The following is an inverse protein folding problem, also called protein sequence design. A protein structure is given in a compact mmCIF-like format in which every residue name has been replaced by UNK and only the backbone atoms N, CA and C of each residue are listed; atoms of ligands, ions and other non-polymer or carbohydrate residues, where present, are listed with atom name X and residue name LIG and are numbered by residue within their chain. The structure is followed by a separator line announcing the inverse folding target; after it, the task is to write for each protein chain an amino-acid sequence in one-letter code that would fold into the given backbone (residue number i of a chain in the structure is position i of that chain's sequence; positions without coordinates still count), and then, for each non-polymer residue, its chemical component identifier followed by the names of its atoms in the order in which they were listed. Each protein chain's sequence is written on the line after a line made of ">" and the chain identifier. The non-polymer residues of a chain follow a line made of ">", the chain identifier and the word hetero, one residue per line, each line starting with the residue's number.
data_IF_660477740340
#
_entry.id   IF_660477740340
#
_cell.length_a   1.000
_cell.length_b   1.000
_cell.length_c   1.000
_cell.angle_alpha   90.00
_cell.angle_beta   90.00
_cell.angle_gamma   90.00
#
_symmetry.space_group_name_H-M   'P 1'
#
loop_
_entity.id
_entity.type
_entity.pdbx_description
1 polymer ?
#
# COMPACT_ATOMS: atom_id res chain seq x y z
N UNK A 1 20.70 -20.42 -59.50
CA UNK A 1 20.38 -19.92 -58.64
C UNK A 1 20.28 -20.61 -57.49
N UNK A 2 21.58 -20.35 -56.54
CA UNK A 2 21.76 -21.10 -55.09
C UNK A 2 22.95 -20.43 -54.59
N UNK A 3 23.06 -19.91 -53.53
CA UNK A 3 23.84 -19.49 -52.90
C UNK A 3 23.93 -19.53 -51.31
N UNK A 4 25.07 -20.40 -51.02
CA UNK A 4 24.63 -20.67 -49.33
C UNK A 4 25.92 -20.11 -48.90
N UNK A 5 25.54 -18.84 -48.13
CA UNK A 5 26.24 -18.08 -47.04
C UNK A 5 26.58 -18.86 -45.67
N UNK A 6 27.44 -19.68 -45.03
CA UNK A 6 27.47 -20.30 -43.83
C UNK A 6 27.40 -19.08 -42.67
N UNK A 7 27.01 -19.22 -41.69
CA UNK A 7 26.53 -18.26 -41.02
C UNK A 7 27.49 -18.78 -39.97
N UNK A 8 28.34 -17.62 -38.83
CA UNK A 8 29.52 -17.85 -37.77
C UNK A 8 28.65 -18.12 -36.86
N UNK A 9 28.45 -19.53 -35.80
CA UNK A 9 27.84 -19.05 -34.42
C UNK A 9 28.86 -18.18 -33.74
N UNK A 10 28.54 -17.19 -32.76
CA UNK A 10 29.45 -17.07 -31.41
C UNK A 10 28.37 -17.59 -30.06
N UNK A 11 28.68 -18.36 -29.57
CA UNK A 11 28.00 -19.10 -28.90
C UNK A 11 29.05 -18.30 -27.59
N UNK A 12 28.42 -17.32 -26.87
CA UNK A 12 28.80 -16.58 -25.68
C UNK A 12 28.31 -17.57 -24.34
N UNK A 13 28.85 -17.55 -23.42
CA UNK A 13 28.64 -18.53 -22.30
C UNK A 13 27.75 -17.64 -21.35
N UNK A 14 26.90 -18.62 -21.05
CA UNK A 14 25.38 -17.64 -20.23
C UNK A 14 25.62 -17.78 -18.54
N UNK A 15 26.30 -18.51 -17.78
CA UNK A 15 27.05 -19.16 -17.03
C UNK A 15 27.45 -19.04 -16.02
N UNK A 16 28.20 -17.77 -15.63
CA UNK A 16 28.91 -17.43 -14.46
C UNK A 16 28.34 -16.15 -13.61
N UNK A 17 27.25 -15.33 -14.03
CA UNK A 17 26.45 -14.49 -13.27
C UNK A 17 25.53 -14.95 -12.34
N UNK A 18 24.84 -16.33 -12.87
CA UNK A 18 23.66 -16.44 -11.48
C UNK A 18 24.31 -17.04 -10.38
N UNK A 19 25.66 -18.15 -10.35
CA UNK A 19 26.08 -18.58 -9.73
C UNK A 19 27.00 -17.87 -8.40
N UNK A 20 27.17 -16.56 -8.62
CA UNK A 20 27.88 -15.68 -7.88
C UNK A 20 26.74 -14.53 -7.14
N UNK A 21 25.98 -14.26 -7.64
CA UNK A 21 24.49 -13.84 -7.33
C UNK A 21 23.81 -14.84 -6.01
N UNK A 22 24.01 -15.96 -6.44
CA UNK A 22 23.51 -17.34 -5.38
C UNK A 22 24.26 -17.34 -4.15
N UNK A 23 26.07 -17.24 -4.71
CA UNK A 23 26.59 -17.51 -3.37
C UNK A 23 26.61 -16.05 -2.48
N UNK A 24 26.80 -14.72 -2.58
CA UNK A 24 26.98 -13.79 -2.42
C UNK A 24 25.03 -13.82 -1.41
N UNK A 25 24.61 -14.10 -2.02
CA UNK A 25 22.89 -13.55 -0.65
C UNK A 25 22.68 -14.98 -0.22
N UNK A 26 23.54 -16.30 -0.62
CA UNK A 26 23.81 -17.15 0.78
C UNK A 26 24.82 -16.56 1.81
N UNK A 27 25.57 -16.20 1.11
CA UNK A 27 26.69 -15.47 2.67
C UNK A 27 25.77 -14.06 3.50
N UNK A 28 25.48 -13.70 2.64
CA UNK A 28 24.56 -12.24 3.60
C UNK A 28 23.66 -12.86 4.22
N UNK A 29 22.68 -14.27 4.14
CA UNK A 29 21.80 -14.41 4.78
C UNK A 29 22.97 -15.67 5.70
N UNK A 30 23.89 -15.72 5.41
CA UNK A 30 24.32 -16.54 6.62
C UNK A 30 25.23 -15.81 7.72
N UNK A 31 25.78 -14.23 7.04
CA UNK A 31 26.42 -13.16 7.90
C UNK A 31 25.30 -12.85 8.65
N UNK A 32 23.61 -12.75 8.20
CA UNK A 32 22.75 -12.18 9.29
C UNK A 32 22.08 -13.25 10.33
N UNK A 33 22.16 -14.23 9.91
CA UNK A 33 21.77 -15.12 10.39
C UNK A 33 22.69 -15.63 12.36
N UNK A 34 23.82 -15.26 12.27
CA UNK A 34 25.30 -15.20 13.09
C UNK A 34 24.96 -14.22 13.85
N UNK A 35 24.72 -12.41 13.21
CA UNK A 35 24.32 -11.85 14.18
C UNK A 35 23.04 -11.41 14.89
N UNK A 36 21.91 -12.29 14.79
CA UNK A 36 20.60 -12.01 15.11
C UNK A 36 21.02 -12.93 16.19
N UNK A 37 21.59 -13.79 16.87
CA UNK A 37 22.01 -14.16 17.76
C UNK A 37 21.62 -12.92 19.08
N UNK A 38 21.95 -11.53 18.83
CA UNK A 38 22.33 -10.71 19.86
C UNK A 38 20.64 -9.98 19.99
N UNK A 39 19.89 -10.29 18.95
CA UNK A 39 18.24 -9.72 18.89
C UNK A 39 17.28 -10.09 19.98
N UNK A 40 16.72 -9.37 20.50
CA UNK A 40 15.50 -9.70 21.74
C UNK A 40 14.02 -9.61 20.66
N UNK A 41 13.65 -10.28 19.61
CA UNK A 41 12.51 -10.75 19.11
C UNK A 41 11.13 -10.35 19.90
N UNK A 42 10.83 -9.29 19.14
CA UNK A 42 9.49 -8.49 19.67
C UNK A 42 8.19 -8.43 18.93
N UNK A 43 6.98 -8.30 19.38
CA UNK A 43 6.52 -8.24 18.07
C UNK A 43 6.03 -6.35 17.94
N UNK A 44 5.64 -6.89 16.96
CA UNK A 44 5.35 -5.11 15.67
C UNK A 44 5.04 -4.47 16.37
N UNK A 45 5.12 -3.22 16.97
CA UNK A 45 4.76 -2.18 17.90
C UNK A 45 3.16 -1.86 17.12
N UNK A 46 2.26 -2.30 17.97
CA UNK A 46 1.24 -1.45 17.52
C UNK A 46 0.95 0.16 17.51
N UNK A 47 1.17 0.89 16.27
CA UNK A 47 0.90 2.48 16.25
C UNK A 47 -0.37 2.92 16.80
N UNK A 48 -0.35 4.30 16.68
CA UNK A 48 -1.85 4.66 17.60
C UNK A 48 -1.41 6.70 17.37
N UNK A 49 -2.49 7.13 16.59
CA UNK A 49 -2.20 8.53 16.23
C UNK A 49 -2.58 9.38 17.79
N UNK A 50 -2.77 9.17 18.84
CA UNK A 50 -3.14 9.68 19.89
C UNK A 50 -2.52 10.75 20.28
N UNK A 51 -1.02 10.88 20.55
CA UNK A 51 0.00 11.62 20.37
C UNK A 51 0.66 12.62 19.25
N UNK A 52 0.33 12.02 18.26
CA UNK A 52 0.35 12.95 17.06
C UNK A 52 -0.53 14.36 16.61
N UNK A 53 -0.04 15.07 16.28
CA UNK A 53 -0.48 16.27 15.48
C UNK A 53 -0.40 16.12 14.68
N UNK A 54 -1.29 17.27 13.47
CA UNK A 54 -1.62 17.17 11.83
C UNK A 54 -0.37 18.40 12.33
N UNK A 55 0.21 18.15 11.17
CA UNK A 55 1.53 19.66 10.73
C UNK A 55 1.40 19.92 9.50
N UNK A 56 1.53 20.98 9.18
CA UNK A 56 1.87 21.72 7.42
C UNK A 56 2.97 22.91 8.01
N UNK A 57 3.11 23.51 7.01
CA UNK A 57 3.63 24.72 7.13
C UNK A 57 3.22 25.80 7.80
N UNK A 58 3.74 27.04 7.90
CA UNK A 58 3.39 29.02 8.43
C UNK A 58 2.68 29.28 6.89
N UNK A 59 2.31 28.64 6.02
CA UNK A 59 1.51 29.49 4.89
C UNK A 59 -0.24 28.52 4.58
N UNK A 60 -0.10 27.71 6.41
CA UNK A 60 -1.91 28.03 6.82
C UNK A 60 -2.67 28.99 6.48
N UNK A 61 -3.93 29.26 6.13
CA UNK A 61 -4.15 30.19 6.24
C UNK A 61 -5.32 29.74 7.17
N UNK A 62 -5.62 31.12 8.19
CA UNK A 62 -6.66 30.68 9.53
C UNK A 62 -7.90 31.70 8.95
N UNK A 63 -9.42 30.58 9.47
CA UNK A 63 -9.58 29.48 10.43
C UNK A 63 -9.75 28.26 9.09
N UNK A 64 -9.34 28.34 7.83
CA UNK A 64 -9.91 27.20 7.14
C UNK A 64 -8.67 26.15 7.22
N UNK A 65 -7.64 26.04 7.90
CA UNK A 65 -6.58 25.27 7.35
C UNK A 65 -6.14 25.26 6.17
N UNK A 66 -7.03 25.58 5.04
CA UNK A 66 -6.42 25.63 3.90
C UNK A 66 -4.84 26.27 3.28
N UNK A 67 -4.44 25.19 2.62
CA UNK A 67 -2.86 25.21 2.27
C UNK A 67 -2.38 25.68 0.72
N UNK A 68 -1.66 26.82 0.37
CA UNK A 68 -1.15 26.20 -1.46
C UNK A 68 -1.17 25.02 -2.21
N UNK A 69 -1.86 24.74 -3.14
CA UNK A 69 -1.61 23.67 -4.06
C UNK A 69 -0.30 23.70 -4.53
N UNK A 70 0.21 22.09 -4.13
CA UNK A 70 1.96 21.75 -4.65
C UNK A 70 2.64 21.25 -3.45
N UNK A 71 3.68 20.92 -3.50
CA UNK A 71 4.43 19.75 -2.51
C UNK A 71 5.28 20.68 -1.41
N UNK A 72 5.27 19.83 -0.22
CA UNK A 72 6.15 20.43 0.89
C UNK A 72 7.17 19.72 0.99
N UNK A 73 8.32 19.52 1.70
CA UNK A 73 9.30 18.74 2.85
C UNK A 73 8.97 18.97 3.87
N UNK A 74 8.78 17.58 4.73
CA UNK A 74 9.26 17.15 6.32
C UNK A 74 10.04 16.89 6.74
N UNK A 75 10.98 17.08 7.14
CA UNK A 75 12.53 16.32 7.95
C UNK A 75 12.65 15.93 9.32
N UNK A 76 12.78 14.93 9.62
CA UNK A 76 12.86 14.48 11.00
C UNK A 76 13.91 14.02 11.16
N UNK A 77 15.29 14.29 12.09
CA UNK A 77 16.64 13.17 11.89
C UNK A 77 16.34 12.99 13.35
N UNK A 78 16.20 11.66 13.19
CA UNK A 78 16.24 10.55 14.96
C UNK A 78 17.79 10.03 15.46
N UNK A 79 18.37 10.93 16.16
CA UNK A 79 19.56 10.53 17.32
C UNK A 79 18.91 9.37 18.17
N UNK A 80 19.48 7.93 18.41
CA UNK A 80 19.41 6.57 18.80
C UNK A 80 19.77 7.39 20.66
N UNK A 81 19.05 7.05 21.77
CA UNK A 81 19.86 7.24 22.90
C UNK A 81 21.33 6.00 22.97
N UNK A 82 22.16 7.11 24.15
CA UNK A 82 23.90 6.43 23.93
C UNK A 82 23.62 4.87 23.90
N UNK A 83 24.18 4.06 23.57
CA UNK A 83 24.23 2.39 23.46
C UNK A 83 23.33 1.69 22.95
N UNK A 84 22.14 2.98 22.64
CA UNK A 84 20.75 1.64 21.56
C UNK A 84 21.81 1.85 20.02
N UNK A 85 20.93 0.98 19.63
CA UNK A 85 21.34 0.38 18.31
C UNK A 85 20.30 0.86 17.47
N UNK A 86 19.58 1.07 16.54
CA UNK A 86 18.25 0.86 15.66
C UNK A 86 18.07 -0.11 15.14
N UNK A 87 17.48 -1.13 15.05
CA UNK A 87 17.12 -2.43 14.35
C UNK A 87 15.61 -2.47 13.62
N UNK A 88 14.44 -1.32 13.74
CA UNK A 88 13.75 -1.08 12.67
C UNK A 88 12.89 0.04 13.09
N UNK A 89 12.33 0.86 12.17
CA UNK A 89 11.20 1.89 12.02
C UNK A 89 10.12 0.94 11.58
N UNK A 90 9.06 1.03 13.04
CA UNK A 90 7.60 0.96 12.64
C UNK A 90 6.72 2.58 12.36
N UNK A 91 6.43 2.67 11.10
CA UNK A 91 5.82 4.40 11.30
C UNK A 91 4.67 4.45 10.33
N UNK A 92 3.51 4.69 10.99
CA UNK A 92 2.33 4.99 10.02
C UNK A 92 2.31 6.42 9.84
N UNK A 93 1.37 6.86 8.76
CA UNK A 93 1.40 8.08 8.38
C UNK A 93 -0.04 8.41 8.07
N UNK A 94 -0.77 9.28 7.71
CA UNK A 94 -1.71 10.19 7.01
C UNK A 94 -1.64 11.41 6.63
N UNK A 95 -1.86 11.76 5.01
CA UNK A 95 -1.35 12.81 4.67
C UNK A 95 -2.64 13.15 4.00
N UNK A 96 -3.31 14.13 4.12
CA UNK A 96 -3.62 15.64 2.83
C UNK A 96 -3.26 16.19 1.97
N UNK A 97 -3.29 15.93 1.02
CA UNK A 97 -3.83 14.96 -0.06
C UNK A 97 -2.78 13.58 -0.14
N UNK A 98 -1.55 13.47 -0.50
CA UNK A 98 -0.64 12.58 -0.69
C UNK A 98 0.95 12.60 -0.52
N UNK A 99 1.40 11.46 0.38
CA UNK A 99 2.65 11.84 1.05
C UNK A 99 3.70 10.39 0.09
N UNK A 100 4.58 10.69 0.08
CA UNK A 100 5.44 9.90 -0.11
C UNK A 100 6.67 9.76 0.89
N UNK A 101 6.78 8.99 1.85
CA UNK A 101 7.77 8.57 2.71
C UNK A 101 9.50 8.25 2.61
N UNK A 102 9.84 9.01 2.96
CA UNK A 102 11.72 8.17 2.69
C UNK A 102 12.26 7.97 3.79
N UNK A 103 13.28 6.89 4.48
CA UNK A 103 14.01 6.96 5.46
C UNK A 103 15.50 6.61 4.39
N UNK A 104 15.89 7.47 5.33
CA UNK A 104 17.71 7.48 4.84
C UNK A 104 18.04 8.02 3.56
N UNK A 105 16.86 8.70 2.73
CA UNK A 105 17.17 8.66 1.09
C UNK A 105 16.66 7.63 0.13
N UNK A 106 16.02 6.72 1.13
CA UNK A 106 15.28 5.73 0.21
C UNK A 106 13.98 5.56 0.30
N UNK A 107 13.34 5.36 -0.88
CA UNK A 107 11.57 5.59 -0.98
C UNK A 107 11.40 4.50 -0.09
N UNK A 108 10.22 4.98 1.01
CA UNK A 108 9.46 3.41 1.22
C UNK A 108 8.18 3.48 1.05
N UNK A 109 7.12 4.22 0.27
CA UNK A 109 5.71 3.98 -0.11
C UNK A 109 5.59 5.58 -0.38
N UNK A 110 4.18 5.32 -1.32
CA UNK A 110 3.66 6.41 -1.57
C UNK A 110 2.40 6.05 -1.16
N UNK A 111 1.44 6.92 -0.47
CA UNK A 111 0.13 7.29 -0.33
C UNK A 111 -0.67 8.36 -0.87
N UNK A 112 -1.70 8.16 -0.93
CA UNK A 112 -3.31 8.86 -1.46
C UNK A 112 -4.17 8.92 -0.34
N UNK A 113 -4.90 10.18 0.08
CA UNK A 113 -5.41 10.46 1.28
C UNK A 113 -4.98 9.63 2.22
N UNK A 114 -6.25 10.40 3.55
CA UNK A 114 -5.51 10.38 4.90
C UNK A 114 -6.45 9.32 5.11
N UNK A 115 -7.01 8.64 4.81
CA UNK A 115 -8.73 8.52 5.26
C UNK A 115 -8.25 6.70 6.25
N UNK A 116 -7.27 6.43 5.19
CA UNK A 116 -6.76 4.74 5.37
C UNK A 116 -5.01 4.45 5.46
N UNK A 117 -4.52 5.54 6.34
CA UNK A 117 -3.24 5.39 6.48
C UNK A 117 -2.88 3.83 7.02
N UNK A 118 -1.71 3.32 5.72
CA UNK A 118 -0.72 2.20 6.24
C UNK A 118 -0.04 2.58 7.56
N UNK A 119 0.77 0.91 7.76
CA UNK A 119 1.78 0.91 8.68
C UNK A 119 2.89 0.17 8.34
N UNK A 120 4.31 0.96 8.65
CA UNK A 120 5.41 0.00 7.58
C UNK A 120 6.33 -0.15 8.14
N UNK A 121 7.08 -1.43 8.45
CA UNK A 121 8.23 -1.26 9.21
C UNK A 121 9.41 -1.60 7.75
N UNK A 122 10.35 -0.72 8.60
CA UNK A 122 11.79 -0.26 7.67
C UNK A 122 12.80 -0.54 8.14
N UNK A 123 13.55 -1.46 8.00
CA UNK A 123 15.07 -2.03 8.33
C UNK A 123 15.94 -0.62 8.82
N UNK A 124 16.47 -0.68 9.77
CA UNK A 124 16.95 0.44 10.18
C UNK A 124 18.93 -0.24 10.65
N UNK A 125 19.30 -2.05 9.62
CA UNK A 125 20.42 -2.03 9.97
C UNK A 125 21.71 -1.63 9.64
N UNK A 126 21.59 -0.84 8.94
CA UNK A 126 23.53 0.27 8.29
C UNK A 126 22.90 1.70 8.87
N UNK A 127 21.69 1.98 9.58
CA UNK A 127 22.06 3.22 10.40
C UNK A 127 22.80 3.18 11.48
N UNK A 128 23.80 3.83 11.66
CA UNK A 128 24.95 3.93 13.04
C UNK A 128 23.97 4.46 14.21
N UNK A 129 24.22 5.37 14.56
CA UNK A 129 23.25 5.93 15.99
C UNK A 129 22.44 7.03 15.41
N UNK A 130 21.70 6.76 14.21
CA UNK A 130 20.66 7.87 13.88
C UNK A 130 20.44 7.42 12.29
N UNK A 131 19.43 7.87 12.10
CA UNK A 131 18.37 8.12 10.74
C UNK A 131 17.87 9.24 10.88
N UNK A 132 17.26 9.79 9.45
CA UNK A 132 16.39 10.65 8.76
C UNK A 132 15.13 9.70 8.45
N UNK A 133 14.05 10.61 8.78
CA UNK A 133 12.60 10.34 7.91
C UNK A 133 12.24 11.78 7.47
N UNK A 134 12.29 11.25 6.01
CA UNK A 134 11.45 12.45 5.11
C UNK A 134 10.09 12.43 4.86
N UNK A 135 9.42 13.32 4.38
CA UNK A 135 8.23 13.13 3.72
C UNK A 135 8.16 14.06 2.57
N UNK A 136 7.95 14.17 1.23
CA UNK A 136 7.18 14.72 0.03
C UNK A 136 5.60 14.47 0.71
N UNK A 137 4.95 16.04 1.03
CA UNK A 137 3.36 15.88 1.08
C UNK A 137 3.40 16.80 0.15
N UNK A 138 1.85 16.54 -0.91
CA UNK A 138 1.27 16.97 -1.96
C UNK A 138 0.11 17.58 -1.35
N UNK A 139 -0.59 18.97 -1.10
CA UNK A 139 -2.02 19.38 -1.40
C UNK A 139 -2.00 19.43 -2.73
N UNK A 140 -3.29 19.04 -3.12
CA UNK A 140 -3.89 19.15 -4.69
C UNK A 140 -5.07 19.82 -4.41
N UNK A 141 -5.29 20.51 -3.08
CA UNK A 141 -6.49 21.88 -3.54
C UNK A 141 -7.22 21.52 -1.75
N UNK A 142 -7.40 22.70 -1.10
CA UNK A 142 -8.04 23.12 0.45
C UNK A 142 -7.68 22.63 1.44
N UNK A 143 -7.53 22.05 2.44
CA UNK A 143 -7.03 21.88 3.45
C UNK A 143 -5.31 20.64 3.53
N UNK A 144 -4.62 21.27 4.23
CA UNK A 144 -3.17 20.00 4.02
C UNK A 144 -2.75 20.01 5.49
N UNK A 145 -2.20 18.53 5.48
CA UNK A 145 -2.16 18.20 6.85
C UNK A 145 -1.09 17.02 6.66
N UNK A 146 0.22 16.58 7.48
CA UNK A 146 1.05 15.83 8.01
C UNK A 146 0.60 14.72 9.07
N UNK A 147 -0.10 13.76 9.31
CA UNK A 147 0.29 12.89 10.50
C UNK A 147 1.37 11.91 10.30
N UNK A 148 1.92 11.64 11.38
CA UNK A 148 2.86 10.58 11.67
C UNK A 148 2.98 9.90 13.29
N UNK A 149 2.96 8.67 13.18
CA UNK A 149 3.24 8.05 14.58
C UNK A 149 4.09 7.07 14.40
N UNK A 150 5.44 6.98 14.96
CA UNK A 150 6.32 6.14 14.65
C UNK A 150 7.30 5.78 15.72
N UNK A 151 7.64 4.31 15.70
CA UNK A 151 8.63 3.50 17.01
C UNK A 151 9.64 3.00 16.19
N UNK A 152 10.49 3.44 17.04
CA UNK A 152 11.82 2.58 16.49
C UNK A 152 12.22 1.90 17.67
N UNK A 153 12.63 0.63 17.21
CA UNK A 153 12.67 -0.58 18.02
C UNK A 153 14.18 -1.04 17.97
N UNK A 154 14.99 -0.65 18.98
CA UNK A 154 16.40 -1.39 18.71
C UNK A 154 16.46 -2.92 19.34
N UNK A 155 17.75 -2.92 19.17
CA UNK A 155 18.29 -4.29 18.95
C UNK A 155 17.97 -5.13 20.77
N UNK A 156 18.10 -4.57 21.60
CA UNK A 156 17.60 -4.95 22.89
C UNK A 156 16.05 -4.90 23.74
N UNK A 157 15.33 -5.04 21.94
CA UNK A 157 13.72 -4.93 22.19
C UNK A 157 13.35 -4.02 23.04
N UNK A 158 14.20 -2.90 23.55
CA UNK A 158 13.39 -1.19 24.22
C UNK A 158 13.17 -0.53 22.71
N UNK A 159 12.08 0.90 23.23
CA UNK A 159 11.97 1.49 21.65
C UNK A 159 12.05 2.60 22.54
N UNK A 160 11.53 3.80 21.34
CA UNK A 160 11.57 5.07 21.34
C UNK A 160 10.41 5.77 20.19
N UNK A 161 9.39 6.67 21.11
CA UNK A 161 8.71 7.12 19.72
C UNK A 161 8.73 8.00 19.42
N UNK A 162 8.43 8.71 18.29
CA UNK A 162 8.48 9.53 17.31
C UNK A 162 7.00 9.79 17.02
N UNK A 163 6.73 11.09 16.61
CA UNK A 163 5.17 11.94 16.60
C UNK A 163 5.38 12.73 15.82
N UNK A 164 4.34 13.16 15.24
CA UNK A 164 4.21 14.23 14.09
C UNK A 164 3.88 15.50 15.41
N UNK A 165 4.74 16.67 15.74
CA UNK A 165 4.61 17.96 16.27
C UNK A 165 5.94 19.39 15.31
N UNK A 166 5.28 19.80 16.29
CA UNK A 166 6.42 21.22 15.97
C UNK A 166 7.72 21.09 15.61
N UNK A 167 8.46 19.78 16.23
CA UNK A 167 9.56 20.05 16.08
C UNK A 167 10.66 19.17 14.83
N UNK A 168 9.51 18.96 13.72
CA UNK A 168 9.80 18.49 12.23
C UNK A 168 10.09 19.76 11.64
N UNK A 169 11.07 20.03 10.90
CA UNK A 169 11.78 21.05 10.06
C UNK A 169 10.74 20.54 8.66
N UNK A 170 10.43 21.83 8.25
CA UNK A 170 9.20 21.69 6.58
C UNK A 170 9.93 22.87 6.02
N UNK A 171 9.89 22.91 4.76
CA UNK A 171 9.87 24.17 3.32
C UNK A 171 8.70 25.11 3.29
N UNK A 172 8.85 26.09 2.48
CA UNK A 172 7.36 26.86 2.53
C UNK A 172 7.99 26.93 0.58
N UNK A 173 7.09 27.15 -0.34
CA UNK A 173 7.60 27.54 -1.59
C UNK A 173 7.93 26.43 -2.45
N UNK A 174 7.72 24.99 -1.99
CA UNK A 174 8.52 23.54 -2.43
C UNK A 174 9.41 23.09 -2.28
N UNK A 175 9.70 21.93 -2.99
CA UNK A 175 10.95 21.13 -2.16
C UNK A 175 12.47 21.36 -3.06
N UNK A 176 13.70 21.44 -2.18
CA UNK A 176 14.56 21.08 -2.82
C UNK A 176 15.01 20.15 -3.06
N UNK A 177 15.92 20.05 -4.31
CA UNK A 177 16.23 18.98 -4.84
C UNK A 177 17.25 18.09 -3.45
N UNK A 178 17.61 17.05 -3.59
CA UNK A 178 17.51 15.74 -2.56
C UNK A 178 17.61 16.10 -1.23
N UNK A 179 16.56 16.59 -0.64
CA UNK A 179 15.77 16.70 0.63
C UNK A 179 15.70 15.54 1.74
N UNK A 180 15.60 14.75 0.97
CA UNK A 180 15.05 13.15 1.36
C UNK A 180 16.45 12.49 1.79
N UNK A 181 17.88 13.07 1.77
CA UNK A 181 18.96 12.45 2.18
C UNK A 181 19.31 12.74 2.95
N UNK A 182 20.37 12.25 4.03
CA UNK A 182 20.29 12.35 5.71
C UNK A 182 21.55 13.57 5.11
N UNK A 183 22.54 13.67 4.06
CA UNK A 183 23.47 14.73 4.18
C UNK A 183 23.74 16.26 3.68
N UNK A 184 21.81 16.18 3.64
CA UNK A 184 20.96 17.28 3.58
C UNK A 184 21.31 18.24 4.35
N UNK A 185 21.28 19.59 4.60
CA UNK A 185 21.55 20.39 5.19
C UNK A 185 19.81 21.29 5.49
N UNK A 186 19.18 20.88 6.67
CA UNK A 186 17.98 21.41 6.82
C UNK A 186 18.17 22.92 8.10
N UNK A 187 19.09 23.20 8.56
CA UNK A 187 19.55 23.79 9.34
C UNK A 187 18.48 25.13 9.35
N UNK A 188 18.49 25.59 8.43
CA UNK A 188 17.64 27.08 7.61
C UNK A 188 16.40 26.85 7.84
N UNK A 189 15.70 25.55 7.75
CA UNK A 189 13.91 25.27 7.14
C UNK A 189 13.76 25.61 8.88
N UNK A 190 12.45 26.09 8.48
CA UNK A 190 11.12 26.22 9.54
C UNK A 190 10.74 25.10 10.40
N UNK A 191 10.64 25.34 11.35
CA UNK A 191 9.75 24.14 11.82
C UNK A 191 8.26 23.98 11.86
N UNK A 192 7.44 23.14 11.30
CA UNK A 192 6.18 22.63 11.38
C UNK A 192 5.07 23.48 12.43
N UNK A 193 4.40 23.64 11.54
CA UNK A 193 2.97 24.35 12.10
C UNK A 193 2.09 23.09 12.52
N UNK A 194 1.44 23.54 13.91
CA UNK A 194 0.49 22.26 14.08
C UNK A 194 -0.90 22.88 14.26
N UNK A 195 -2.35 21.61 13.33
CA UNK A 195 -3.44 22.06 13.23
C UNK A 195 -4.59 21.63 14.68
N UNK A 196 -3.23 20.54 14.98
CA UNK A 196 -3.89 20.00 16.17
C UNK A 196 -3.87 18.72 15.98
N UNK A 197 -4.44 17.84 17.04
CA UNK A 197 -4.58 16.63 17.58
C UNK A 197 -5.00 15.54 16.49
N UNK A 198 -5.08 14.61 16.46
CA UNK A 198 -5.86 13.59 15.74
C UNK A 198 -7.46 13.16 16.46
N UNK A 199 -8.40 13.84 15.21
CA UNK A 199 -9.52 13.65 16.14
C UNK A 199 -9.97 15.72 15.70
N UNK A 200 -9.33 16.49 15.55
CA UNK A 200 -9.64 17.69 15.01
C UNK A 200 -10.48 17.29 13.35
N UNK A 201 -11.05 18.76 13.32
CA UNK A 201 -11.56 19.31 11.96
C UNK A 201 -10.22 19.11 10.95
N UNK A 202 -11.23 19.09 9.56
CA UNK A 202 -11.79 18.34 8.82
C UNK A 202 -11.85 16.90 8.69
N UNK A 203 -10.36 16.10 9.66
CA UNK A 203 -10.01 14.51 9.80
C UNK A 203 -10.54 14.13 10.62
N UNK A 204 -11.29 14.52 11.64
CA UNK A 204 -11.72 13.88 12.67
C UNK A 204 -10.89 12.59 12.93
N UNK A 205 -11.33 11.06 13.81
CA UNK A 205 -10.36 10.18 14.29
C UNK A 205 -9.35 9.59 13.01
N UNK A 206 -8.45 9.45 12.64
CA UNK A 206 -7.77 8.68 11.93
C UNK A 206 -7.15 7.56 12.80
N UNK A 207 -7.41 6.34 11.91
CA UNK A 207 -6.05 5.17 12.63
C UNK A 207 -5.46 4.38 11.80
N UNK A 208 -4.27 4.27 12.16
CA UNK A 208 -3.33 3.41 11.36
C UNK A 208 -3.95 2.24 11.10
N UNK A 209 -2.97 1.48 9.95
CA UNK A 209 -3.48 0.09 9.51
C UNK A 209 -2.85 -1.04 10.85
N UNK A 210 -3.80 -2.35 10.94
CA UNK A 210 -3.46 -3.21 11.87
C UNK A 210 -3.62 -2.54 13.25
N UNK A 211 -4.29 -1.36 13.86
CA UNK A 211 -4.62 -0.52 14.69
C UNK A 211 -6.16 -1.26 15.24
N UNK A 212 -6.75 -1.51 13.90
CA UNK A 212 -9.01 -1.83 14.26
C UNK A 212 -8.92 -2.75 13.38
N UNK A 213 -9.94 -3.46 13.23
CA UNK A 213 -10.59 -4.67 12.37
C UNK A 213 -10.61 -3.93 10.79
N UNK A 214 -10.26 -4.78 10.27
CA UNK A 214 -10.56 -4.33 8.34
C UNK A 214 -12.37 -3.84 8.38
N UNK A 215 -12.91 -3.03 7.67
CA UNK A 215 -14.19 -2.51 7.48
C UNK A 215 -14.12 -2.68 6.29
N UNK A 216 -15.29 -2.56 5.59
CA UNK A 216 -16.27 -2.08 4.53
C UNK A 216 -16.46 -0.49 4.16
N UNK A 217 -16.72 0.05 5.20
CA UNK A 217 -17.34 1.39 5.87
C UNK A 217 -17.16 2.73 4.64
N UNK A 218 -15.81 2.97 4.71
CA UNK A 218 -15.19 3.56 3.40
C UNK A 218 -15.11 3.03 2.27
N UNK A 219 -15.47 1.83 1.73
CA UNK A 219 -15.26 1.43 0.36
C UNK A 219 -16.49 1.95 -0.49
N UNK A 220 -15.76 2.17 -1.95
CA UNK A 220 -16.79 2.54 -2.65
C UNK A 220 -17.69 1.49 -3.74
N UNK A 221 -18.32 0.93 -4.36
CA UNK A 221 -19.33 0.20 -5.17
C UNK A 221 -18.53 0.68 -6.52
N UNK A 222 -17.56 -0.01 -6.97
CA UNK A 222 -16.99 0.22 -8.14
C UNK A 222 -17.33 -0.38 -9.30
N UNK A 223 -17.11 0.02 -10.64
CA UNK A 223 -17.37 -0.67 -11.90
C UNK A 223 -16.43 0.27 -13.44
N UNK A 224 -17.18 -0.21 -14.58
CA UNK A 224 -16.95 0.02 -15.60
C UNK A 224 -17.25 1.30 -15.53
N UNK A 225 -16.84 2.49 -16.41
CA UNK A 225 -17.17 3.40 -16.96
C UNK A 225 -18.30 3.23 -18.12
N UNK A 226 -18.42 2.13 -18.01
CA UNK A 226 -19.42 2.54 -19.61
C UNK A 226 -20.50 3.50 -19.89
N UNK A 227 -21.57 3.66 -20.54
CA UNK A 227 -21.94 4.92 -20.82
C UNK A 227 -23.63 5.33 -19.92
N UNK A 228 -23.72 4.09 -19.07
CA UNK A 228 -25.02 4.22 -18.40
C UNK A 228 -24.73 3.72 -17.15
N UNK A 229 -24.04 4.54 -16.11
CA UNK A 229 -23.81 4.34 -14.93
C UNK A 229 -25.15 4.19 -14.27
N UNK A 230 -25.08 2.97 -13.55
CA UNK A 230 -26.08 2.40 -12.97
C UNK A 230 -27.21 1.42 -13.56
N UNK A 231 -26.91 1.03 -14.88
CA UNK A 231 -27.26 0.05 -15.67
C UNK A 231 -26.54 0.22 -16.61
N UNK A 232 -25.49 -1.54 -16.40
CA UNK A 232 -24.87 -1.86 -17.27
C UNK A 232 -25.41 -2.96 -17.68
N UNK A 233 -24.70 -3.58 -18.97
CA UNK A 233 -24.73 -4.58 -20.06
C UNK A 233 -24.46 -5.55 -19.37
N UNK A 234 -25.37 -6.76 -19.72
CA UNK A 234 -25.03 -8.23 -19.07
C UNK A 234 -23.27 -8.52 -20.12
N UNK A 235 -22.73 -9.36 -18.44
CA UNK A 235 -21.67 -10.15 -18.96
C UNK A 235 -20.49 -9.95 -17.98
N UNK A 236 -19.23 -10.42 -18.73
CA UNK A 236 -18.31 -10.23 -17.66
C UNK A 236 -17.08 -8.74 -17.76
N UNK A 237 -16.81 -8.26 -16.95
CA UNK A 237 -15.91 -7.12 -17.23
C UNK A 237 -14.37 -7.74 -16.05
N UNK A 238 -13.55 -6.98 -16.28
CA UNK A 238 -11.97 -7.48 -15.30
C UNK A 238 -11.95 -6.23 -14.17
N UNK A 239 -11.61 -6.20 -12.67
CA UNK A 239 -11.22 -5.05 -12.73
C UNK A 239 -10.12 -5.62 -11.56
N UNK A 240 -9.18 -4.90 -11.50
CA UNK A 240 -7.68 -5.03 -11.39
C UNK A 240 -7.33 -3.95 -10.29
N UNK A 241 -6.57 -4.11 -9.48
CA UNK A 241 -5.45 -3.23 -8.71
C UNK A 241 -4.16 -3.70 -8.07
N UNK A 242 -3.06 -3.25 -8.24
CA UNK A 242 -2.14 -3.38 -7.83
C UNK A 242 -1.14 -2.51 -6.85
N UNK A 243 -0.79 -3.24 -5.52
CA UNK A 243 0.16 -2.73 -4.64
C UNK A 243 1.31 -3.07 -4.61
N UNK A 244 2.30 -2.13 -4.91
CA UNK A 244 3.41 -2.12 -4.41
C UNK A 244 4.15 -2.51 -3.40
N UNK A 245 4.81 -3.41 -2.95
CA UNK A 245 5.38 -3.55 -1.33
C UNK A 245 6.53 -2.53 -0.81
N UNK A 246 6.66 -2.50 0.49
CA UNK A 246 7.54 -1.35 0.09
C UNK A 246 9.56 -2.57 0.19
N UNK A 247 10.57 -1.65 -0.10
CA UNK A 247 11.49 -2.20 -0.47
C UNK A 247 12.08 -3.28 0.21
N UNK A 248 12.01 -4.57 0.28
CA UNK A 248 12.91 -5.59 1.00
C UNK A 248 11.45 -6.48 1.23
N UNK A 249 9.84 -6.31 1.37
CA UNK A 249 9.03 -6.79 1.37
C UNK A 249 8.82 -7.85 0.04
N UNK A 250 8.55 -9.09 0.54
CA UNK A 250 8.43 -10.26 -0.97
C UNK A 250 7.30 -11.14 -0.68
N UNK A 251 7.00 -11.25 0.78
CA UNK A 251 5.93 -12.36 0.97
C UNK A 251 4.59 -11.64 2.02
N UNK A 252 3.68 -11.95 2.25
CA UNK A 252 2.96 -11.92 3.36
C UNK A 252 1.69 -12.48 3.03
N UNK A 253 0.66 -11.85 3.70
CA UNK A 253 -0.98 -12.39 3.69
C UNK A 253 -1.46 -10.78 3.39
N UNK A 254 -2.97 -11.99 2.23
CA UNK A 254 -4.29 -11.01 1.93
C UNK A 254 -5.49 -11.24 2.64
N UNK A 255 -5.83 -10.42 2.94
CA UNK A 255 -7.25 -10.73 3.65
C UNK A 255 -7.78 -9.72 2.76
N UNK A 256 -9.02 -10.70 2.40
CA UNK A 256 -10.35 -9.39 1.07
C UNK A 256 -11.17 -10.00 1.54
N UNK A 257 -11.92 -8.62 2.05
CA UNK A 257 -13.69 -9.17 2.44
C UNK A 257 -14.28 -8.38 0.84
N UNK A 258 -15.29 -8.64 0.17
CA UNK A 258 -15.66 -8.64 -1.16
C UNK A 258 -16.73 -9.00 -1.28
N UNK A 259 -17.37 -8.61 -1.92
CA UNK A 259 -19.24 -8.70 -2.48
C UNK A 259 -18.94 -8.28 -4.06
N UNK A 260 -20.04 -8.91 -5.43
CA UNK A 260 -19.94 -8.36 -6.57
C UNK A 260 -21.90 -8.22 -6.52
N UNK A 261 -22.32 -7.25 -7.45
CA UNK A 261 -23.44 -7.60 -8.30
C UNK A 261 -23.02 -7.83 -9.13
N UNK A 262 -23.23 -9.57 -10.47
CA UNK A 262 -23.75 -10.07 -9.62
C UNK A 262 -23.13 -11.40 -8.74
N UNK A 263 -22.08 -11.79 -9.75
CA UNK A 263 -21.17 -12.96 -9.33
C UNK A 263 -19.64 -12.53 -9.59
N UNK A 264 -18.79 -12.73 -8.94
CA UNK A 264 -17.30 -12.80 -9.10
C UNK A 264 -15.90 -14.39 -8.93
N UNK A 265 -15.18 -14.07 -9.78
CA UNK A 265 -14.12 -14.74 -9.33
C UNK A 265 -12.98 -13.68 -8.43
N UNK A 266 -12.11 -14.13 -7.90
CA UNK A 266 -11.38 -13.55 -7.16
C UNK A 266 -10.06 -14.46 -7.10
N UNK A 267 -9.18 -13.75 -7.69
CA UNK A 267 -7.35 -13.95 -7.89
C UNK A 267 -6.44 -12.86 -7.13
N UNK A 268 -5.62 -13.69 -7.03
CA UNK A 268 -4.50 -12.66 -6.55
C UNK A 268 -2.91 -12.89 -6.61
N UNK A 269 -1.92 -12.57 -7.39
CA UNK A 269 -1.04 -12.86 -8.25
C UNK A 269 -1.27 -14.02 -9.21
N UNK A 270 -2.61 -13.91 -9.67
CA UNK A 270 -2.52 -14.95 -10.94
C UNK A 270 -3.68 -16.17 -9.86
N UNK A 271 -2.99 -16.57 -9.00
CA UNK A 271 -3.74 -17.34 -8.04
C UNK A 271 -5.88 -17.56 -7.83
N UNK A 272 -6.51 -18.52 -8.69
CA UNK A 272 -7.94 -18.32 -8.14
C UNK A 272 -7.86 -18.35 -6.63
N UNK A 273 -8.77 -17.51 -5.92
CA UNK A 273 -8.71 -17.60 -4.04
C UNK A 273 -10.24 -17.98 -4.05
N UNK A 274 -11.55 -17.57 -4.71
CA UNK A 274 -12.73 -17.84 -4.43
C UNK A 274 -14.14 -17.00 -5.79
N UNK A 275 -15.16 -17.64 -5.23
CA UNK A 275 -15.95 -17.37 -6.31
C UNK A 275 -17.27 -17.26 -5.32
N UNK A 276 -18.13 -15.72 -5.85
CA UNK A 276 -18.91 -15.48 -4.96
C UNK A 276 -20.41 -15.12 -5.90
N UNK A 277 -21.79 -15.69 -5.45
CA UNK A 277 -22.81 -15.32 -6.58
C UNK A 277 -24.01 -14.89 -5.80
N UNK A 278 -23.85 -13.71 -4.77
CA UNK A 278 -24.79 -13.18 -3.85
C UNK A 278 -24.37 -12.06 -4.06
N UNK A 279 -24.63 -11.06 -4.00
CA UNK A 279 -24.32 -9.65 -3.85
C UNK A 279 -24.76 -9.20 -2.73
N UNK A 280 -25.86 -9.96 -1.23
CA UNK A 280 -26.10 -9.43 -0.49
C UNK A 280 -25.31 -9.95 0.45
N UNK A 281 -24.49 -10.95 0.64
CA UNK A 281 -23.61 -11.65 1.34
C UNK A 281 -22.07 -11.70 1.10
N UNK A 282 -21.27 -10.42 1.55
CA UNK A 282 -20.03 -10.53 1.27
C UNK A 282 -18.78 -12.06 1.81
N UNK A 283 -18.35 -12.03 1.16
CA UNK A 283 -16.85 -13.77 1.94
C UNK A 283 -15.97 -12.78 1.91
N UNK A 284 -15.11 -13.03 2.68
CA UNK A 284 -13.78 -13.22 3.75
C UNK A 284 -12.78 -13.87 3.15
N UNK A 285 -11.71 -13.90 2.29
CA UNK A 285 -10.49 -14.45 1.75
C UNK A 285 -9.52 -14.42 2.94
N UNK A 286 -8.83 -15.14 2.92
CA UNK A 286 -6.98 -15.14 3.89
C UNK A 286 -6.26 -15.74 2.60
N UNK A 287 -5.30 -14.94 1.97
CA UNK A 287 -4.63 -15.99 1.29
C UNK A 287 -2.97 -15.35 0.99
N UNK A 288 -2.11 -16.33 1.40
CA UNK A 288 -0.54 -15.88 1.23
C UNK A 288 -0.64 -15.78 -0.47
N UNK A 289 0.65 -14.99 -0.33
CA UNK A 289 1.10 -14.57 -1.60
C UNK A 289 2.65 -14.52 -1.50
N UNK A 290 3.46 -14.36 -2.68
CA UNK A 290 4.87 -14.24 -2.90
C UNK A 290 5.03 -12.75 -3.67
N UNK A 291 6.24 -12.28 -3.53
CA UNK A 291 6.58 -11.47 -4.43
C UNK A 291 6.90 -9.62 -4.31
N UNK A 292 7.20 -9.10 -4.78
CA UNK A 292 7.43 -7.66 -3.80
C UNK A 292 6.38 -6.39 -5.01
N UNK A 293 5.40 -7.39 -5.24
CA UNK A 293 3.57 -6.79 -5.60
C UNK A 293 2.46 -7.99 -5.44
N UNK A 294 1.93 -7.45 -5.08
CA UNK A 294 0.32 -8.02 -4.95
C UNK A 294 -0.52 -7.34 -6.06
N UNK A 295 -1.04 -7.95 -6.99
CA UNK A 295 -2.25 -7.92 -7.71
C UNK A 295 -3.72 -8.97 -7.50
N UNK A 296 -4.44 -7.81 -7.17
CA UNK A 296 -5.89 -8.58 -7.05
C UNK A 296 -6.62 -8.22 -8.44
N UNK A 297 -7.32 -9.44 -8.79
CA UNK A 297 -7.96 -9.24 -10.09
C UNK A 297 -9.08 -9.90 -9.90
N UNK A 298 -10.26 -9.39 -10.62
CA UNK A 298 -11.18 -9.57 -10.34
C UNK A 298 -12.29 -9.89 -11.59
N UNK A 299 -12.68 -10.92 -11.88
CA UNK A 299 -13.83 -11.35 -13.03
C UNK A 299 -15.24 -11.17 -12.30
N UNK A 300 -15.83 -9.71 -12.15
CA UNK A 300 -16.68 -9.78 -11.86
C UNK A 300 -17.92 -9.79 -13.25
N UNK A 301 -19.35 -10.13 -12.75
CA UNK A 301 -19.80 -10.61 -13.98
C UNK A 301 -21.60 -10.22 -13.92
N UNK A 302 -21.95 -9.04 -14.51
CA UNK A 302 -23.31 -8.95 -14.56
C UNK A 302 -24.03 -9.96 -14.84
N UNK A 303 -25.31 -10.50 -14.34
CA UNK A 303 -25.78 -11.52 -14.92
C UNK A 303 -27.41 -10.89 -15.12
N UNK A 304 -28.14 -12.06 -16.10
CA UNK A 304 -29.77 -11.13 -16.11
C UNK A 304 -29.87 -11.14 -17.83
N UNK A 305 -31.22 -11.26 -17.97
CA UNK A 305 -31.65 -10.47 -19.07
C UNK A 305 -31.80 -9.25 -20.32
N UNK A 306 -31.41 -8.14 -18.98
CA UNK A 306 -30.65 -7.29 -19.78
C UNK A 306 -30.49 -6.43 -18.70
N UNK A 307 -30.17 -5.21 -18.88
CA UNK A 307 -29.10 -4.09 -18.47
C UNK A 307 -29.42 -3.82 -17.08
N UNK A 308 -28.46 -3.80 -15.97
CA UNK A 308 -28.87 -3.79 -15.10
C UNK A 308 -28.19 -3.08 -13.43
N UNK A 309 -28.07 -2.79 -12.38
CA UNK A 309 -27.02 -2.58 -11.83
C UNK A 309 -26.16 -3.33 -11.16
N UNK A 310 -24.61 -3.19 -11.77
CA UNK A 310 -23.50 -4.18 -11.43
C UNK A 310 -22.70 -2.82 -10.21
N UNK A 311 -21.92 -3.98 -9.40
CA UNK A 311 -20.88 -3.39 -8.82
C UNK A 311 -19.88 -4.37 -8.05
N UNK A 312 -18.28 -3.94 -8.14
CA UNK A 312 -17.67 -4.45 -6.67
C UNK A 312 -17.27 -3.20 -5.55
N UNK A 313 -17.40 -3.96 -4.19
CA UNK A 313 -17.32 -3.59 -3.32
C UNK A 313 -16.39 -4.69 -2.52
N UNK A 314 -15.54 -3.76 -2.02
CA UNK A 314 -14.19 -4.69 -0.84
C UNK A 314 -13.36 -3.41 -0.45
N UNK A 315 -12.62 -4.64 0.37
CA UNK A 315 -11.62 -3.97 1.06
C UNK A 315 -10.55 -4.83 1.50
N UNK A 316 -9.21 -4.59 1.58
CA UNK A 316 -8.43 -5.51 1.36
C UNK A 316 -6.78 -4.71 2.02
N UNK A 317 -6.96 -6.01 3.67
CA UNK A 317 -5.79 -5.54 4.49
C UNK A 317 -4.80 -6.66 3.52
N UNK A 318 -3.49 -5.83 3.44
CA UNK A 318 -2.05 -6.67 2.98
C UNK A 318 -0.92 -6.43 4.26
N UNK A 319 -0.86 -7.91 4.80
CA UNK A 319 0.27 -7.93 5.50
C UNK A 319 1.37 -8.72 4.69
N UNK A 320 2.51 -7.54 5.05
CA UNK A 320 3.79 -8.08 3.71
C UNK A 320 5.05 -8.03 5.18
N UNK A 321 5.40 -8.93 4.19
CA UNK A 321 6.88 -9.71 5.44
C UNK A 321 8.72 -9.43 4.59
N UNK A 322 9.22 -8.26 5.42
CA UNK A 322 10.81 -8.25 5.11
C UNK A 322 11.21 -9.83 5.39
N UNK A 323 11.41 -10.83 4.55
CA UNK A 323 11.96 -12.24 4.82
C UNK A 323 13.36 -11.83 5.57
N UNK A 324 14.29 -10.82 5.07
CA UNK A 324 15.76 -10.98 5.20
C UNK A 324 16.08 -9.96 6.62
N UNK A 325 15.01 -9.52 7.00
CA UNK A 325 15.14 -8.46 8.39
C UNK A 325 16.09 -9.43 9.57
N UNK A 326 16.90 -8.64 9.89
CA UNK A 326 18.03 -9.04 11.25
C UNK A 326 17.63 -9.56 12.50
N UNK A 327 16.38 -8.45 13.15
CA UNK A 327 16.42 -8.61 14.36
C UNK A 327 14.73 -9.31 14.88
N UNK A 328 14.00 -9.22 14.05
CA UNK A 328 12.14 -9.18 13.89
C UNK A 328 11.38 -10.25 12.20
N UNK A 329 10.47 -10.34 12.69
CA UNK A 329 9.85 -10.15 11.38
C UNK A 329 8.81 -8.54 11.08
N UNK A 330 9.61 -7.84 10.17
CA UNK A 330 9.68 -6.64 9.65
C UNK A 330 8.48 -6.78 8.65
N UNK A 331 7.31 -6.35 9.25
CA UNK A 331 6.02 -6.68 9.10
C UNK A 331 4.91 -5.23 8.88
N UNK A 332 5.12 -4.91 7.44
CA UNK A 332 3.95 -3.96 7.05
C UNK A 332 2.87 -4.14 7.06
N UNK A 333 1.38 -3.57 7.34
CA UNK A 333 0.18 -3.62 7.06
C UNK A 333 -0.20 -2.59 6.32
N UNK A 334 -0.96 -2.64 4.92
CA UNK A 334 -1.64 -1.62 4.39
C UNK A 334 -2.65 -1.82 4.26
N UNK A 335 -3.72 -1.16 3.91
CA UNK A 335 -5.45 -1.25 3.56
C UNK A 335 -5.09 -0.64 2.19
N UNK A 336 -6.03 -1.55 1.56
CA UNK A 336 -6.62 -0.77 0.42
C UNK A 336 -8.25 -1.21 -0.16
N UNK A 337 -8.95 -0.17 -0.31
CA UNK A 337 -10.47 0.29 -0.85
C UNK A 337 -10.94 -0.39 -1.82
N UNK A 338 -11.80 -0.27 -2.08
CA UNK A 338 -12.61 -0.41 -3.77
C UNK A 338 -13.16 1.12 -3.76
N UNK A 339 -12.24 2.01 -4.69
CA UNK A 339 -12.68 3.08 -5.45
C UNK A 339 -11.72 3.38 -6.71
N UNK A 340 -11.50 4.85 -7.32
CA UNK A 340 -11.51 5.33 -8.69
C UNK A 340 -9.41 5.13 -8.87
N UNK A 341 -8.96 4.38 -7.74
CA UNK A 341 -7.90 3.59 -7.54
C UNK A 341 -7.50 2.66 -8.67
N UNK A 342 -8.60 1.71 -8.66
CA UNK A 342 -8.83 0.62 -9.20
C UNK A 342 -8.64 0.64 -10.74
N UNK A 343 -8.19 0.23 -11.41
CA UNK A 343 -8.37 -0.15 -13.16
C UNK A 343 -9.82 -1.05 -13.33
N UNK A 344 -10.71 -0.78 -14.65
CA UNK A 344 -11.57 -1.58 -14.97
C UNK A 344 -11.69 -1.32 -16.66
N UNK A 345 -11.97 -3.10 -16.76
CA UNK A 345 -12.05 -2.71 -18.65
C UNK A 345 -13.67 -2.96 -18.62
N UNK A 346 -13.78 -2.31 -19.90
CA UNK A 346 -15.16 -2.52 -20.24
C UNK A 346 -15.87 -3.15 -21.22
N UNK A 347 -14.84 -4.05 -21.90
CA UNK A 347 -14.75 -5.17 -22.62
C UNK A 347 -14.85 -6.45 -22.26
N UNK A 348 -14.94 -7.70 -23.24
CA UNK A 348 -14.79 -8.77 -22.87
C UNK A 348 -13.38 -9.03 -21.91
N UNK A 349 -13.29 -9.69 -21.25
CA UNK A 349 -12.16 -9.67 -20.08
C UNK A 349 -10.97 -10.64 -21.07
N UNK A 350 -9.63 -9.90 -20.61
CA UNK A 350 -8.79 -9.78 -21.41
C UNK A 350 -8.01 -11.28 -21.04
N UNK A 351 -7.68 -12.36 -21.82
CA UNK A 351 -6.98 -13.06 -21.39
C UNK A 351 -5.45 -13.22 -20.81
N UNK A 352 -5.23 -13.70 -19.31
CA UNK A 352 -3.71 -13.39 -18.56
C UNK A 352 -4.27 -12.25 -18.19
N UNK A 353 -5.29 -11.53 -17.49
CA UNK A 353 -6.03 -10.29 -16.81
C UNK A 353 -5.73 -10.28 -15.41
N UNK A 354 -5.56 -11.65 -14.60
CA UNK A 354 -5.30 -12.20 -13.41
C UNK A 354 -3.76 -12.24 -12.82
N UNK A 355 -3.27 -12.12 -13.89
CA UNK A 355 -1.63 -12.36 -13.45
C UNK A 355 -0.48 -11.48 -12.97
N UNK A 356 0.16 -11.52 -12.33
CA UNK A 356 1.12 -10.18 -12.18
C UNK A 356 1.82 -9.17 -12.93
N UNK A 357 2.19 -9.68 -14.04
CA UNK A 357 2.82 -9.10 -15.64
C UNK A 357 2.02 -8.55 -16.27
N UNK A 358 0.60 -8.79 -16.13
CA UNK A 358 -0.27 -8.02 -17.12
C UNK A 358 -0.04 -6.67 -17.35
N UNK A 359 0.00 -6.06 -18.46
CA UNK A 359 0.01 -4.68 -18.63
C UNK A 359 -1.66 -3.76 -18.98
N UNK A 360 -1.56 -3.61 -17.69
CA UNK A 360 -2.97 -2.79 -17.98
C UNK A 360 -2.97 -1.13 -17.53
N UNK A 361 -2.11 -0.58 -18.06
CA UNK A 361 -1.56 0.69 -18.56
C UNK A 361 -2.51 1.20 -19.52
N UNK A 362 -2.58 0.84 -19.65
CA UNK A 362 -4.20 1.69 -20.91
C UNK A 362 -5.45 1.63 -20.32
N UNK A 363 -6.01 0.44 -19.30
CA UNK A 363 -7.06 0.62 -18.91
C UNK A 363 -7.49 1.82 -18.26
N UNK A 364 -8.74 2.18 -18.67
CA UNK A 364 -9.18 3.59 -17.60
C UNK A 364 -9.38 2.78 -16.25
N UNK A 365 -9.14 3.95 -15.18
CA UNK A 365 -10.06 3.99 -13.75
C UNK A 365 -11.47 3.45 -13.72
N UNK A 366 -11.56 2.61 -12.35
CA UNK A 366 -13.09 2.12 -12.43
C UNK A 366 -13.66 3.48 -12.01
N UNK A 367 -15.32 3.36 -12.49
CA UNK A 367 -16.12 3.93 -11.85
C UNK A 367 -16.78 3.89 -10.59
N UNK A 368 -16.38 5.07 -9.89
CA UNK A 368 -17.46 5.16 -8.38
C UNK A 368 -18.38 5.70 -9.13
N UNK A 369 -19.31 4.16 -8.16
CA UNK A 369 -21.08 4.08 -8.27
C UNK A 369 -21.65 5.10 -7.14
N UNK A 370 -20.70 4.42 -6.22
CA UNK A 370 -20.89 5.25 -4.66
C UNK A 370 -20.69 4.43 -3.52
N UNK A 371 -21.04 5.31 -2.65
CA UNK A 371 -20.50 4.66 -1.28
C UNK A 371 -20.96 2.81 -1.03
N UNK A 372 -20.97 2.46 -0.27
CA UNK A 372 -21.42 1.73 0.70
C UNK A 372 -22.88 1.82 1.29
N UNK A 373 -24.11 1.42 0.60
CA UNK A 373 -25.25 1.57 1.13
C UNK A 373 -25.78 2.48 0.61
N UNK A 374 -25.45 2.97 -0.47
CA UNK A 374 -26.16 3.55 -1.75
C UNK A 374 -27.08 2.93 -2.89
N UNK A 375 -28.36 3.23 -2.98
CA UNK A 375 -28.81 2.72 -3.50
C UNK A 375 -28.53 2.34 -4.89
N UNK A 376 -28.56 0.88 -5.56
CA UNK A 376 -29.86 0.06 -5.30
C UNK A 376 -29.50 -0.87 -3.54
N UNK A 377 -27.82 -0.70 -3.61
CA UNK A 377 -27.71 -1.63 -2.20
C UNK A 377 -27.66 -1.08 -1.06
N UNK A 378 -28.05 -2.29 -0.24
CA UNK A 378 -28.30 -1.81 1.08
C UNK A 378 -26.49 -1.71 1.88
N UNK A 379 -26.78 -1.71 3.30
CA UNK A 379 -25.40 -1.31 3.12
C UNK A 379 -24.81 -2.79 3.75
N UNK A 380 -23.63 -3.07 3.03
CA UNK A 380 -22.55 -4.02 3.65
C UNK A 380 -21.69 -4.84 4.78
N UNK A 381 -22.84 -5.51 5.62
CA UNK A 381 -21.34 -5.35 7.04
C UNK A 381 -20.14 -5.92 6.81
N UNK A 382 -19.26 -5.93 7.47
CA UNK A 382 -18.37 -6.67 7.27
C UNK A 382 -18.39 -8.24 7.50
N UNK A 383 -17.89 -9.40 6.57
CA UNK A 383 -17.97 -10.79 6.88
C UNK A 383 -16.91 -11.09 8.01
N UNK A 384 -17.77 -11.97 8.86
CA UNK A 384 -16.97 -12.80 10.28
C UNK A 384 -16.13 -13.64 10.27
N UNK A 385 -16.69 -14.44 9.07
CA UNK A 385 -16.08 -15.71 9.04
C UNK A 385 -15.42 -16.17 8.15
N UNK A 386 -13.84 -16.90 7.58
CA UNK A 386 -13.50 -16.98 6.33
C UNK A 386 -14.07 -18.09 5.51
N UNK A 387 -14.18 -17.44 4.40
CA UNK A 387 -14.53 -18.04 3.05
C UNK A 387 -13.70 -19.12 2.57
N UNK A 388 -13.61 -20.28 2.45
CA UNK A 388 -13.19 -20.92 1.90
C UNK A 388 -13.51 -21.80 0.04
N UNK A 389 -12.46 -21.50 -0.23
CA UNK A 389 -12.57 -22.86 -1.99
C UNK A 389 -13.68 -22.14 -3.11
N UNK A 390 -14.21 -22.55 -3.91
CA UNK A 390 -14.69 -22.51 -4.86
C UNK A 390 -14.34 -23.08 -6.13
N UNK A 391 -14.95 -22.95 -7.05
CA UNK A 391 -14.34 -23.04 -8.85
C UNK A 391 -14.67 -21.40 -9.66
N UNK A 392 -13.74 -21.13 -10.52
CA UNK A 392 -13.98 -20.32 -11.14
C UNK A 392 -15.17 -20.15 -11.88
N UNK A 393 -15.86 -18.91 -11.84
CA UNK A 393 -16.90 -18.78 -13.10
C UNK A 393 -16.81 -19.19 -14.36
N UNK A 394 -17.78 -19.68 -14.79
CA UNK A 394 -17.46 -19.63 -16.81
C UNK A 394 -17.05 -19.15 -17.24
N UNK A 395 -15.77 -19.31 -18.08
CA UNK A 395 -15.44 -17.82 -18.70
C UNK A 395 -14.48 -17.41 -17.92
N UNK A 396 -14.05 -17.67 -16.57
CA UNK A 396 -13.09 -16.42 -15.92
C UNK A 396 -11.72 -17.85 -16.00
N UNK A 397 -10.88 -17.51 -15.64
CA UNK A 397 -9.55 -18.19 -15.95
C UNK A 397 -9.24 -19.25 -14.93
N UNK A 398 -8.58 -20.45 -15.35
CA UNK A 398 -8.41 -21.14 -13.91
C UNK A 398 -7.40 -20.67 -12.57
N UNK A 399 -6.96 -19.96 -13.23
CA UNK A 399 -6.01 -19.46 -12.17
C UNK A 399 -4.09 -19.91 -12.67
N UNK A 400 -2.94 -19.55 -12.11
CA UNK A 400 -2.15 -20.11 -11.66
C UNK A 400 -2.05 -21.19 -10.42
N UNK A 401 -1.13 -22.05 -10.24
CA UNK A 401 -0.91 -22.78 -9.34
C UNK A 401 -0.71 -22.12 -7.52
#
# INVERSE_FOLDING_TARGET
>A
MFKLTQALKFALPFLAVTSVYAASSALEIQARANDSAQCVVQATPILSFTSSQWIWTSELTSPDGSAPIGSRAFRKTFLSPQGKTPSFLTIGFASDDEATLWVNGNAIVTQVGWENPGSYCVSLENCDCGFLIAFNATNTGGQAGLLVDAVVTYTDGSTSPIVSDSSWRTTTGGIPNGFQQSTFDDSAWETAETEGGNGVAPWGHVQPAGAAPQSLATSQWIWTNEPSPGSYPIGARALRYTMTLPPGHTSGTATVMIVVDDQYSLYINGRFIGTGTNYITPQKYVAAFQGPKVVLAVYGENVGAASNPAGLLASIQVTSQDNLSYCSNCNSVTYAITDNSWKAFPGPVPSGFEQPGFDDSAWPQAFEVGPNGVSPWNTIAPPTTVTTGGTPLPGAPAGSA
#
